data_IF_154700661864
#
_entry.id   IF_154700661864
#
_cell.length_a   1.000
_cell.length_b   1.000
_cell.length_c   1.000
_cell.angle_alpha   90.00
_cell.angle_beta   90.00
_cell.angle_gamma   90.00
#
_symmetry.space_group_name_H-M   'P 1'
#
loop_
_entity.id
_entity.type
_entity.pdbx_description
1 polymer ?
#
# COMPACT_ATOMS: atom_id res chain seq x y z
N UNK A 1 -2.05 -22.41 2.69
CA UNK A 1 -1.75 -22.83 1.06
C UNK A 1 -0.24 -21.69 0.53
N UNK A 2 0.36 -22.00 -0.44
CA UNK A 2 1.56 -21.86 -1.05
C UNK A 2 0.34 -20.50 -1.84
N UNK A 3 1.03 -19.33 -2.05
CA UNK A 3 0.52 -18.43 -2.92
C UNK A 3 1.74 -18.35 -4.35
N UNK A 4 1.17 -17.89 -5.60
CA UNK A 4 1.71 -18.13 -6.83
C UNK A 4 2.14 -16.36 -6.94
N UNK A 5 3.92 -16.29 -7.00
CA UNK A 5 4.00 -15.00 -8.25
C UNK A 5 4.16 -15.22 -9.28
N UNK A 6 3.35 -14.79 -10.03
CA UNK A 6 3.51 -14.91 -11.81
C UNK A 6 4.12 -14.04 -12.62
N UNK A 7 5.22 -13.99 -12.60
CA UNK A 7 6.26 -12.89 -13.09
C UNK A 7 6.40 -12.74 -14.70
N UNK A 8 5.89 -11.57 -15.49
CA UNK A 8 6.25 -11.41 -16.69
C UNK A 8 7.58 -11.25 -16.63
N UNK A 9 8.22 -11.95 -18.41
CA UNK A 9 9.70 -11.63 -18.40
C UNK A 9 9.86 -10.12 -18.99
N UNK A 10 9.00 -9.69 -20.42
CA UNK A 10 9.56 -8.57 -20.77
C UNK A 10 8.61 -7.40 -20.45
N UNK A 11 9.62 -6.40 -20.60
CA UNK A 11 9.02 -5.02 -19.98
C UNK A 11 9.48 -5.44 -18.29
N UNK A 12 9.11 -6.41 -17.46
CA UNK A 12 9.14 -6.84 -16.31
C UNK A 12 10.64 -7.38 -15.42
N UNK A 13 11.00 -8.40 -15.67
CA UNK A 13 12.43 -8.73 -15.84
C UNK A 13 13.76 -8.18 -16.58
N UNK A 14 13.41 -8.08 -17.52
CA UNK A 14 14.82 -7.21 -18.68
C UNK A 14 13.44 -6.32 -19.27
N UNK A 15 14.24 -5.61 -19.89
CA UNK A 15 13.47 -4.50 -21.04
C UNK A 15 13.69 -4.94 -21.65
N UNK A 16 12.25 -4.84 -22.72
CA UNK A 16 11.68 -4.99 -23.91
C UNK A 16 12.18 -4.06 -25.18
N UNK A 17 12.80 -4.59 -26.10
CA UNK A 17 13.12 -4.04 -27.18
C UNK A 17 12.20 -3.70 -27.70
N UNK A 18 12.43 -2.88 -29.07
CA UNK A 18 11.44 -2.02 -29.94
C UNK A 18 10.89 -2.64 -30.58
N UNK A 19 11.66 -4.11 -31.09
CA UNK A 19 11.07 -5.04 -32.01
C UNK A 19 10.01 -5.87 -31.11
N UNK A 20 10.29 -5.90 -29.65
CA UNK A 20 9.20 -7.10 -28.98
C UNK A 20 10.16 -8.30 -28.77
N UNK A 21 11.43 -8.72 -29.61
CA UNK A 21 11.93 -9.82 -29.55
C UNK A 21 13.31 -10.14 -29.23
N UNK A 22 13.57 -10.92 -27.84
CA UNK A 22 14.90 -11.11 -27.11
C UNK A 22 15.46 -12.04 -27.74
N UNK A 23 16.17 -11.55 -29.00
CA UNK A 23 16.64 -13.07 -29.67
C UNK A 23 18.03 -12.62 -29.86
N UNK A 24 18.85 -11.99 -29.41
CA UNK A 24 20.25 -11.67 -29.27
C UNK A 24 20.75 -11.12 -27.47
N UNK A 25 22.26 -11.35 -27.30
CA UNK A 25 22.86 -10.75 -26.08
C UNK A 25 22.89 -8.78 -26.06
N UNK A 26 23.17 -8.52 -27.39
CA UNK A 26 22.86 -6.96 -27.69
C UNK A 26 21.43 -6.53 -27.19
N UNK A 27 20.55 -7.02 -27.45
CA UNK A 27 19.03 -6.63 -26.62
C UNK A 27 18.98 -6.66 -25.34
N UNK A 28 20.00 -7.69 -24.55
CA UNK A 28 19.63 -7.86 -23.17
C UNK A 28 19.77 -6.91 -22.24
N UNK A 29 18.96 -6.10 -21.85
CA UNK A 29 19.08 -5.11 -20.73
C UNK A 29 18.41 -5.63 -19.32
N UNK A 30 18.71 -6.42 -18.26
CA UNK A 30 18.13 -6.03 -17.33
C UNK A 30 17.37 -5.16 -16.90
N UNK A 31 16.16 -5.33 -16.11
CA UNK A 31 15.35 -4.08 -15.65
C UNK A 31 15.95 -3.49 -14.47
N UNK A 32 16.05 -2.35 -14.30
CA UNK A 32 17.14 -1.67 -13.03
C UNK A 32 16.60 -2.79 -11.55
N UNK A 33 17.07 -2.86 -10.67
CA UNK A 33 16.59 -3.66 -9.55
C UNK A 33 16.23 -5.17 -9.84
N UNK A 34 15.83 -5.59 -10.70
CA UNK A 34 15.01 -6.70 -10.89
C UNK A 34 15.87 -7.96 -10.07
N UNK A 35 16.86 -7.97 -10.57
CA UNK A 35 17.96 -9.24 -9.95
C UNK A 35 17.89 -9.26 -8.39
N UNK A 36 18.15 -8.21 -7.76
CA UNK A 36 18.68 -7.93 -6.48
C UNK A 36 17.41 -8.24 -5.61
N UNK A 37 16.30 -7.65 -6.50
CA UNK A 37 14.46 -7.55 -5.76
C UNK A 37 14.28 -9.04 -5.55
N UNK A 38 14.27 -9.63 -6.48
CA UNK A 38 13.94 -11.03 -7.03
C UNK A 38 14.53 -11.69 -6.49
N UNK A 39 15.84 -11.66 -5.84
CA UNK A 39 16.69 -12.97 -5.02
C UNK A 39 16.18 -12.41 -3.31
N UNK A 40 15.77 -11.04 -3.38
CA UNK A 40 15.22 -10.76 -1.79
C UNK A 40 13.81 -11.71 -1.68
N UNK A 41 12.92 -11.49 -2.69
CA UNK A 41 11.39 -12.23 -2.85
C UNK A 41 11.48 -13.71 -2.10
N UNK A 42 12.78 -14.30 -3.20
CA UNK A 42 13.07 -15.70 -2.92
C UNK A 42 12.98 -16.34 -1.45
N UNK A 43 13.46 -15.18 -0.79
CA UNK A 43 14.02 -15.75 0.39
C UNK A 43 13.28 -15.22 1.11
N UNK A 44 12.00 -14.69 0.80
CA UNK A 44 10.64 -14.92 1.40
C UNK A 44 10.07 -16.45 2.32
N UNK A 45 10.01 -17.52 1.02
CA UNK A 45 9.16 -18.54 0.86
C UNK A 45 7.81 -18.73 1.12
N UNK A 46 7.39 -17.37 1.43
CA UNK A 46 5.72 -17.25 0.91
C UNK A 46 5.28 -17.33 -0.15
N UNK A 47 5.87 -17.53 -1.38
CA UNK A 47 5.64 -17.30 -2.90
C UNK A 47 6.38 -18.34 -3.09
N UNK A 48 5.62 -19.30 -4.60
CA UNK A 48 6.11 -20.13 -5.52
C UNK A 48 6.39 -19.55 -7.00
N UNK A 49 7.09 -18.98 -7.29
CA UNK A 49 7.39 -18.12 -8.54
C UNK A 49 7.41 -18.84 -9.75
N UNK A 50 6.80 -18.64 -10.64
CA UNK A 50 6.43 -19.04 -12.15
C UNK A 50 6.85 -17.77 -13.04
N UNK A 51 7.59 -17.84 -14.48
CA UNK A 51 7.55 -16.97 -15.05
C UNK A 51 6.81 -17.35 -16.32
N UNK A 52 6.12 -16.32 -16.52
CA UNK A 52 5.00 -16.51 -17.62
C UNK A 52 5.28 -15.37 -18.22
N UNK A 53 5.22 -15.58 -20.11
CA UNK A 53 5.54 -14.61 -21.03
C UNK A 53 5.06 -14.61 -22.45
N UNK A 54 4.41 -14.09 -23.01
CA UNK A 54 4.07 -14.26 -24.20
C UNK A 54 5.15 -14.02 -25.61
N UNK A 55 5.53 -14.41 -26.15
CA UNK A 55 6.55 -14.92 -27.60
C UNK A 55 5.97 -15.12 -28.89
N UNK A 56 5.49 -13.81 -29.42
CA UNK A 56 4.73 -13.81 -31.02
C UNK A 56 5.65 -14.46 -32.17
N UNK A 57 4.94 -15.74 -32.24
CA UNK A 57 5.75 -16.86 -33.33
C UNK A 57 7.21 -16.87 -33.11
N UNK A 58 7.25 -17.57 -31.82
CA UNK A 58 8.41 -18.48 -31.63
C UNK A 58 8.78 -19.75 -32.18
N UNK A 59 9.69 -19.99 -32.67
CA UNK A 59 9.85 -21.17 -33.80
C UNK A 59 9.52 -21.15 -35.04
N UNK A 60 8.63 -19.69 -35.65
CA UNK A 60 8.96 -19.35 -37.01
C UNK A 60 10.21 -18.80 -37.78
N UNK A 61 10.32 -18.88 -38.97
CA UNK A 61 11.53 -18.04 -39.70
C UNK A 61 11.61 -16.80 -39.26
N UNK A 62 10.79 -15.87 -38.80
CA UNK A 62 11.12 -14.78 -38.34
C UNK A 62 11.61 -14.35 -36.92
N UNK A 63 10.93 -15.55 -36.33
CA UNK A 63 11.70 -15.65 -34.69
C UNK A 63 11.96 -16.95 -34.32
N UNK A 64 13.42 -17.80 -35.09
CA UNK A 64 13.88 -19.20 -34.74
C UNK A 64 14.01 -19.48 -33.29
N UNK A 65 13.73 -20.73 -32.57
CA UNK A 65 14.42 -21.14 -31.35
C UNK A 65 15.85 -21.02 -30.84
N UNK A 66 16.77 -20.73 -32.15
CA UNK A 66 17.65 -20.79 -31.88
C UNK A 66 18.96 -19.48 -31.40
N UNK A 67 17.82 -18.72 -31.91
CA UNK A 67 18.04 -17.32 -31.73
C UNK A 67 17.86 -16.78 -30.10
N UNK A 68 16.81 -17.78 -29.77
CA UNK A 68 15.16 -17.60 -28.66
C UNK A 68 16.34 -17.94 -27.27
N UNK A 69 16.86 -19.36 -27.58
CA UNK A 69 16.96 -20.09 -26.65
C UNK A 69 18.36 -20.11 -25.59
N UNK A 70 19.32 -19.55 -26.24
CA UNK A 70 20.60 -18.83 -25.19
C UNK A 70 20.50 -17.99 -24.49
N UNK A 71 19.52 -17.25 -25.12
CA UNK A 71 19.37 -15.79 -24.26
C UNK A 71 18.36 -15.90 -23.55
N UNK A 72 17.39 -16.57 -23.36
CA UNK A 72 16.09 -17.14 -22.17
C UNK A 72 17.00 -17.75 -21.06
N UNK A 73 18.61 -18.85 -21.75
CA UNK A 73 18.69 -19.77 -20.88
C UNK A 73 19.71 -18.64 -19.74
N UNK A 74 20.06 -17.49 -20.46
CA UNK A 74 21.31 -16.75 -19.54
C UNK A 74 20.34 -16.32 -18.77
N UNK A 75 19.28 -15.54 -19.51
CA UNK A 75 18.73 -15.00 -18.33
C UNK A 75 18.14 -16.17 -17.02
N UNK A 76 17.47 -16.89 -17.19
CA UNK A 76 17.20 -17.73 -16.49
C UNK A 76 18.28 -18.28 -15.19
N UNK A 77 19.68 -18.79 -16.01
CA UNK A 77 20.41 -19.29 -15.08
C UNK A 77 21.58 -17.83 -14.01
N UNK A 78 21.80 -16.45 -14.59
CA UNK A 78 21.63 -15.47 -14.11
C UNK A 78 20.81 -15.60 -12.71
N UNK A 79 19.76 -15.39 -12.80
CA UNK A 79 18.50 -15.43 -11.86
C UNK A 79 18.72 -16.48 -10.87
N UNK A 80 19.04 -17.87 -11.54
CA UNK A 80 19.47 -19.00 -10.28
C UNK A 80 20.76 -18.76 -9.67
N UNK A 81 21.65 -18.13 -10.40
CA UNK A 81 22.94 -17.67 -9.61
C UNK A 81 22.56 -16.64 -8.36
N UNK A 82 21.62 -16.21 -8.49
CA UNK A 82 21.71 -15.05 -7.32
C UNK A 82 20.51 -15.51 -6.41
N UNK A 83 19.55 -17.07 -6.72
CA UNK A 83 19.14 -18.65 -5.68
C UNK A 83 17.87 -17.78 -6.48
N UNK A 84 17.37 -17.39 -7.20
CA UNK A 84 16.00 -17.18 -7.78
C UNK A 84 15.53 -18.17 -8.51
N UNK A 85 14.63 -19.12 -8.12
CA UNK A 85 14.48 -20.61 -8.50
C UNK A 85 12.83 -20.12 -9.32
N UNK A 86 12.51 -20.51 -9.89
CA UNK A 86 11.09 -20.90 -10.83
C UNK A 86 10.48 -22.43 -10.79
N UNK A 87 9.63 -22.09 -10.56
CA UNK A 87 9.11 -23.62 -10.62
C UNK A 87 8.96 -24.47 -12.17
N UNK A 88 8.39 -23.19 -12.48
CA UNK A 88 8.31 -23.33 -13.98
C UNK A 88 8.31 -21.85 -14.77
N UNK A 89 8.59 -22.09 -16.09
CA UNK A 89 8.41 -21.41 -17.42
C UNK A 89 7.76 -21.69 -18.40
N UNK A 90 6.49 -20.90 -18.45
CA UNK A 90 5.50 -20.69 -19.05
C UNK A 90 5.49 -20.11 -20.11
N UNK A 91 5.79 -20.68 -21.71
CA UNK A 91 5.88 -19.75 -22.57
C UNK A 91 4.72 -20.08 -23.75
N UNK A 92 3.87 -18.84 -23.85
CA UNK A 92 2.91 -19.20 -25.15
C UNK A 92 3.90 -18.47 -26.75
N UNK A 93 3.93 -19.18 -27.60
CA UNK A 93 4.69 -18.92 -28.80
C UNK A 93 3.49 -18.18 -29.66
N UNK A 94 2.23 -18.37 -29.69
CA UNK A 94 1.15 -17.67 -30.29
C UNK A 94 1.41 -15.79 -30.45
N UNK A 95 0.25 -15.98 -31.84
CA UNK A 95 0.40 -14.10 -32.18
C UNK A 95 -1.08 -14.24 -31.58
N UNK A 96 -1.78 -12.74 -31.13
CA UNK A 96 -2.69 -12.04 -30.77
C UNK A 96 -4.05 -12.62 -32.06
N UNK A 97 -3.57 -12.98 -32.73
CA UNK A 97 -5.00 -12.64 -33.70
C UNK A 97 -5.06 -14.55 -33.72
N UNK A 98 -4.42 -15.17 -33.04
CA UNK A 98 -4.64 -16.77 -33.64
C UNK A 98 -5.38 -16.81 -31.72
N UNK A 99 -5.55 -15.85 -30.96
CA UNK A 99 -6.77 -16.11 -30.03
C UNK A 99 -6.12 -17.41 -28.57
N UNK A 100 -5.72 -18.10 -28.94
CA UNK A 100 -4.89 -19.02 -28.10
C UNK A 100 -5.16 -19.03 -26.45
N UNK A 101 -5.85 -20.50 -26.52
CA UNK A 101 -6.14 -20.30 -25.03
C UNK A 101 -5.10 -19.82 -23.72
N UNK A 102 -4.03 -20.28 -24.04
CA UNK A 102 -2.23 -20.30 -23.76
C UNK A 102 -1.99 -19.30 -23.25
N UNK A 103 -2.46 -17.96 -24.45
CA UNK A 103 -2.04 -17.08 -24.42
C UNK A 103 -2.64 -15.82 -23.56
N UNK A 104 -1.64 -15.05 -22.78
CA UNK A 104 -1.90 -13.99 -21.60
C UNK A 104 -2.91 -12.97 -22.46
N UNK A 105 -3.85 -12.62 -21.92
CA UNK A 105 -4.75 -12.46 -20.83
C UNK A 105 -5.20 -14.17 -19.99
N UNK A 106 -5.21 -15.14 -20.86
CA UNK A 106 -6.29 -16.00 -20.65
C UNK A 106 -5.20 -17.18 -19.87
N UNK A 107 -5.60 -18.00 -19.57
CA UNK A 107 -4.99 -18.98 -18.24
C UNK A 107 -4.83 -20.26 -18.48
N UNK A 108 -4.71 -20.48 -19.74
CA UNK A 108 -4.36 -21.80 -20.01
C UNK A 108 -3.19 -22.53 -19.83
N UNK A 109 -2.17 -21.88 -19.61
CA UNK A 109 -0.81 -22.43 -19.14
C UNK A 109 -0.81 -22.46 -17.95
N UNK A 110 -1.90 -21.99 -16.91
CA UNK A 110 -2.07 -21.83 -15.64
C UNK A 110 -2.91 -23.15 -14.92
N UNK A 111 -3.64 -23.53 -16.01
CA UNK A 111 -4.89 -24.76 -16.01
C UNK A 111 -4.29 -25.84 -14.64
N UNK A 112 -2.49 -26.00 -14.46
CA UNK A 112 -2.72 -26.89 -13.51
C UNK A 112 -2.28 -26.39 -11.98
N UNK A 113 -2.09 -24.76 -12.33
CA UNK A 113 -2.41 -24.02 -10.76
C UNK A 113 -3.80 -23.82 -10.47
N UNK A 114 -4.73 -23.75 -11.58
CA UNK A 114 -5.51 -22.99 -10.86
C UNK A 114 -6.67 -24.61 -10.67
N UNK A 115 -6.48 -25.72 -10.80
CA UNK A 115 -6.74 -26.76 -9.70
C UNK A 115 -5.78 -27.18 -9.05
N UNK A 116 -5.12 -26.68 -8.29
CA UNK A 116 -4.27 -27.21 -7.28
C UNK A 116 -4.20 -26.48 -5.99
N UNK A 117 -3.55 -26.57 -5.05
CA UNK A 117 -4.09 -26.23 -3.43
C UNK A 117 -3.29 -24.88 -3.29
N UNK A 118 -3.86 -23.85 -3.76
CA UNK A 118 -2.88 -22.38 -3.85
C UNK A 118 -3.73 -21.56 -3.20
N UNK A 119 -3.62 -20.63 -2.71
CA UNK A 119 -4.30 -19.25 -2.58
C UNK A 119 -4.32 -18.48 -3.40
N UNK A 120 -4.97 -18.44 -4.00
CA UNK A 120 -4.72 -17.37 -5.42
C UNK A 120 -5.33 -16.47 -5.05
N UNK A 121 -6.18 -16.27 -4.13
CA UNK A 121 -6.95 -14.47 -3.86
C UNK A 121 -5.62 -13.39 -3.18
N UNK A 122 -4.45 -14.39 -3.11
CA UNK A 122 -3.40 -13.52 -2.40
C UNK A 122 -2.55 -13.72 -3.28
N UNK A 123 -2.57 -14.52 -4.50
CA UNK A 123 -1.39 -14.66 -5.63
C UNK A 123 -1.38 -13.36 -6.57
N UNK A 124 -0.52 -13.41 -6.88
CA UNK A 124 -0.02 -11.88 -7.42
C UNK A 124 0.96 -11.90 -9.00
N UNK A 125 0.17 -11.34 -10.16
CA UNK A 125 0.61 -11.03 -11.05
C UNK A 125 1.51 -9.84 -11.09
N UNK A 126 3.15 -10.07 -11.61
CA UNK A 126 4.03 -9.00 -11.88
C UNK A 126 3.88 -8.70 -13.69
N UNK A 127 3.79 -7.64 -14.06
CA UNK A 127 3.95 -7.57 -15.59
C UNK A 127 4.09 -5.89 -15.84
N UNK A 128 4.12 -5.31 -17.08
CA UNK A 128 4.08 -4.21 -17.34
C UNK A 128 2.94 -3.48 -18.61
N UNK A 129 2.32 -4.69 -18.87
CA UNK A 129 0.89 -4.74 -19.94
C UNK A 129 -0.37 -5.26 -18.93
N UNK A 130 -1.38 -4.53 -19.24
CA UNK A 130 -2.79 -4.45 -18.85
C UNK A 130 -3.09 -6.08 -18.94
N UNK A 131 -2.71 -6.70 -19.74
CA UNK A 131 -2.67 -7.87 -20.09
C UNK A 131 -2.50 -8.78 -18.72
N UNK A 132 -1.35 -8.13 -17.71
CA UNK A 132 -0.97 -8.94 -17.14
C UNK A 132 -1.75 -8.93 -15.96
N UNK A 133 -2.30 -7.62 -16.09
CA UNK A 133 -3.58 -7.39 -14.55
C UNK A 133 -4.53 -7.64 -14.97
N UNK A 134 -4.82 -8.49 -16.58
CA UNK A 134 -6.39 -9.03 -16.92
C UNK A 134 -6.29 -10.62 -16.23
N UNK A 135 -4.62 -11.07 -16.96
CA UNK A 135 -4.40 -12.37 -16.60
C UNK A 135 -4.99 -12.68 -15.17
N UNK A 136 -4.23 -11.28 -13.81
CA UNK A 136 -4.30 -11.45 -12.49
C UNK A 136 -6.27 -11.65 -12.14
N UNK A 137 -6.99 -11.07 -12.66
CA UNK A 137 -8.15 -10.89 -12.67
C UNK A 137 -8.73 -12.19 -13.04
N UNK A 138 -8.35 -13.04 -13.88
CA UNK A 138 -8.80 -14.42 -14.53
C UNK A 138 -8.29 -15.65 -14.01
N UNK A 139 -7.05 -15.42 -13.39
CA UNK A 139 -6.87 -16.09 -12.02
C UNK A 139 -7.59 -16.33 -10.69
N UNK A 140 -7.82 -15.35 -10.58
CA UNK A 140 -9.02 -14.86 -9.17
C UNK A 140 -7.99 -14.07 -8.49
N UNK A 141 -6.86 -13.56 -8.87
CA UNK A 141 -5.66 -13.05 -7.66
C UNK A 141 -5.73 -11.46 -7.90
N UNK A 142 -4.63 -10.87 -7.71
CA UNK A 142 -3.94 -9.52 -7.84
C UNK A 142 -2.93 -9.32 -8.50
N UNK A 143 -2.88 -7.61 -9.38
CA UNK A 143 -1.72 -7.50 -9.96
C UNK A 143 -0.98 -6.34 -9.19
N UNK A 144 0.25 -6.23 -9.83
CA UNK A 144 1.53 -4.98 -9.43
C UNK A 144 1.48 -4.50 -11.09
N UNK A 145 1.23 -3.38 -11.25
CA UNK A 145 1.64 -2.92 -12.30
C UNK A 145 2.83 -2.26 -12.29
N UNK A 146 3.84 -2.55 -13.64
CA UNK A 146 4.90 -1.93 -13.72
C UNK A 146 4.60 -0.90 -14.76
N UNK A 147 4.81 0.65 -14.57
CA UNK A 147 3.87 1.39 -15.05
C UNK A 147 5.07 2.11 -16.24
N UNK A 148 5.72 1.28 -17.48
CA UNK A 148 6.22 1.76 -18.26
C UNK A 148 5.79 2.90 -19.45
N UNK A 149 4.67 2.94 -19.11
CA UNK A 149 4.29 3.71 -20.57
C UNK A 149 3.29 3.64 -21.87
N UNK A 150 4.02 2.19 -22.20
CA UNK A 150 3.90 1.29 -23.28
C UNK A 150 2.27 1.55 -24.09
N UNK A 151 1.37 1.53 -23.41
CA UNK A 151 -0.12 0.84 -24.44
C UNK A 151 0.14 0.05 -24.95
N UNK A 152 1.08 -0.91 -25.33
CA UNK A 152 1.11 -2.56 -25.70
C UNK A 152 0.46 -3.45 -25.13
N UNK A 153 -0.76 -4.44 -26.08
CA UNK A 153 -1.47 -5.20 -25.98
C UNK A 153 -3.13 -4.74 -25.26
N UNK A 154 -3.29 -3.49 -26.39
CA UNK A 154 -4.39 -2.87 -24.88
C UNK A 154 -5.44 -3.60 -26.04
N UNK A 155 -5.16 -4.04 -27.30
CA UNK A 155 -6.64 -4.82 -28.31
C UNK A 155 -6.74 -6.01 -27.83
N UNK A 156 -6.00 -6.40 -27.16
CA UNK A 156 -5.96 -8.13 -26.09
C UNK A 156 -6.52 -8.17 -25.08
N UNK A 157 -7.08 -7.07 -24.98
CA UNK A 157 -7.93 -6.67 -23.46
C UNK A 157 -9.70 -7.35 -23.71
N UNK A 158 -9.62 -7.95 -22.63
CA UNK A 158 -11.76 -8.15 -22.49
C UNK A 158 -12.29 -7.31 -21.56
N UNK A 159 -11.74 -6.56 -20.30
CA UNK A 159 -12.40 -5.82 -19.75
C UNK A 159 -11.81 -4.78 -20.03
N UNK A 160 -12.42 -3.53 -19.25
CA UNK A 160 -12.13 -2.19 -19.04
C UNK A 160 -11.19 -1.62 -18.91
N UNK A 161 -10.24 -0.86 -18.59
CA UNK A 161 -9.52 -0.61 -18.26
C UNK A 161 -9.75 0.31 -16.61
N UNK A 162 -11.26 0.42 -16.62
CA UNK A 162 -11.00 1.36 -15.44
C UNK A 162 -11.43 -0.06 -14.03
N UNK A 163 -11.98 -1.04 -14.88
CA UNK A 163 -12.27 -3.01 -14.35
C UNK A 163 -11.12 -2.91 -13.63
N UNK A 164 -10.25 -3.26 -14.56
CA UNK A 164 -8.70 -3.60 -14.12
C UNK A 164 -8.15 -2.87 -12.82
N UNK A 165 -8.20 -1.61 -12.67
CA UNK A 165 -7.62 -0.65 -11.74
C UNK A 165 -7.80 -1.18 -10.42
N UNK A 166 -8.95 -2.06 -10.34
CA UNK A 166 -9.57 -2.84 -8.63
C UNK A 166 -7.98 -3.75 -8.73
N UNK A 167 -7.99 -4.14 -9.33
CA UNK A 167 -6.81 -5.48 -9.22
C UNK A 167 -5.22 -5.23 -9.05
N UNK A 168 -5.18 -4.38 -9.24
CA UNK A 168 -3.61 -3.24 -9.15
C UNK A 168 -3.95 -3.05 -7.67
N UNK A 169 -3.01 -3.61 -7.05
CA UNK A 169 -2.63 -3.33 -5.80
C UNK A 169 -1.17 -2.15 -5.69
N UNK A 170 -0.56 -2.40 -6.63
CA UNK A 170 0.88 -1.56 -6.69
C UNK A 170 1.11 -1.21 -7.96
N UNK A 171 0.80 0.25 -8.06
CA UNK A 171 1.72 0.70 -9.99
C UNK A 171 3.21 1.65 -9.30
N UNK A 172 4.14 0.49 -9.79
CA UNK A 172 5.52 1.71 -9.54
C UNK A 172 6.71 1.43 -11.31
N UNK A 173 7.31 1.87 -10.83
CA UNK A 173 8.31 1.40 -11.29
C UNK A 173 10.08 1.09 -11.06
N UNK A 174 9.99 0.84 -9.76
CA UNK A 174 10.79 0.30 -8.70
C UNK A 174 10.67 -0.84 -8.46
N UNK A 175 11.50 -2.08 -8.70
CA UNK A 175 11.72 -3.44 -8.19
C UNK A 175 11.49 -2.86 -6.60
N UNK A 176 12.84 -2.48 -6.04
CA UNK A 176 12.69 -1.59 -4.71
C UNK A 176 11.23 -1.81 -3.93
N UNK A 177 10.29 -0.90 -4.84
CA UNK A 177 8.64 -0.78 -3.94
C UNK A 177 8.14 -2.02 -4.41
N UNK A 178 8.02 -3.22 -5.46
CA UNK A 178 7.32 -4.48 -5.54
C UNK A 178 7.68 -5.18 -4.19
N UNK A 179 9.55 -5.24 -3.73
CA UNK A 179 9.86 -6.13 -2.70
C UNK A 179 9.20 -5.77 -1.86
N UNK A 180 9.37 -3.87 -1.16
CA UNK A 180 8.33 -3.99 0.00
C UNK A 180 7.26 -3.93 0.15
N UNK A 181 6.30 -3.77 -0.58
CA UNK A 181 4.64 -4.26 -0.44
C UNK A 181 5.12 -5.58 -0.89
N UNK A 182 5.54 -6.58 -1.28
CA UNK A 182 5.47 -7.79 -1.05
C UNK A 182 5.85 -8.33 0.27
N UNK A 183 6.51 -8.08 0.64
CA UNK A 183 7.32 -8.16 2.22
C UNK A 183 6.30 -7.91 3.06
N UNK A 184 5.81 -6.61 3.23
CA UNK A 184 5.30 -5.61 3.89
C UNK A 184 3.92 -6.02 4.24
N UNK A 185 3.22 -5.77 2.62
CA UNK A 185 1.90 -6.14 2.94
C UNK A 185 1.49 -4.35 2.24
N UNK A 186 0.09 -3.76 2.54
CA UNK A 186 -0.72 -3.04 2.34
C UNK A 186 -1.31 -2.56 3.99
N UNK A 187 -1.54 -1.60 4.29
CA UNK A 187 -2.29 -0.97 5.72
C UNK A 187 -3.58 -0.46 5.10
N UNK A 188 -4.43 -0.56 4.42
CA UNK A 188 -5.42 -0.26 3.81
C UNK A 188 -6.85 -0.60 4.94
N UNK A 189 -7.52 -0.06 5.60
CA UNK A 189 -8.90 -0.37 6.02
C UNK A 189 -9.97 0.79 5.81
N UNK A 190 -10.68 -0.63 5.95
CA UNK A 190 -12.46 0.58 5.68
C UNK A 190 -13.26 -0.05 7.09
N UNK A 191 -13.21 0.88 7.88
CA UNK A 191 -13.90 0.97 9.23
C UNK A 191 -15.41 1.60 9.51
N UNK A 192 -16.45 1.17 10.11
CA UNK A 192 -17.42 1.80 9.88
C UNK A 192 -18.09 1.14 11.43
N UNK A 193 -18.38 3.12 12.36
CA UNK A 193 -19.00 2.53 13.80
C UNK A 193 -20.21 3.58 13.76
N UNK A 194 -21.10 2.62 14.25
CA UNK A 194 -22.58 3.28 14.27
C UNK A 194 -23.35 3.31 15.58
N UNK A 195 -24.04 4.03 15.83
CA UNK A 195 -24.78 4.14 17.19
C UNK A 195 -26.35 5.16 17.14
N UNK A 196 -26.82 5.19 17.82
CA UNK A 196 -27.91 6.17 17.49
C UNK A 196 -27.59 7.72 17.56
N UNK A 197 -26.55 8.36 17.95
CA UNK A 197 -25.60 9.11 18.00
C UNK A 197 -25.44 9.72 16.59
N UNK A 198 -24.52 8.73 16.22
CA UNK A 198 -23.70 9.08 15.18
C UNK A 198 -23.54 7.81 13.92
N UNK A 199 -23.16 8.36 12.84
CA UNK A 199 -23.20 6.88 11.79
C UNK A 199 -21.85 7.51 11.28
N UNK A 200 -20.72 6.74 11.08
CA UNK A 200 -19.25 6.85 10.93
C UNK A 200 -18.81 5.90 9.89
N UNK A 201 -18.58 6.55 8.83
CA UNK A 201 -17.57 5.41 7.65
C UNK A 201 -16.18 5.90 7.78
N UNK A 202 -14.89 5.49 7.81
CA UNK A 202 -13.60 6.10 7.35
C UNK A 202 -12.80 4.77 6.63
N UNK A 203 -12.15 5.47 5.67
CA UNK A 203 -11.24 4.64 5.11
C UNK A 203 -9.88 5.16 5.25
N UNK A 204 -8.97 4.41 5.50
CA UNK A 204 -7.52 4.79 5.93
C UNK A 204 -6.29 3.73 4.98
N UNK A 205 -5.56 4.97 4.79
CA UNK A 205 -4.17 4.05 3.91
C UNK A 205 -3.00 4.86 4.53
N UNK A 206 -2.67 3.86 5.59
CA UNK A 206 -1.60 4.44 6.44
C UNK A 206 0.11 4.56 5.16
N UNK A 207 0.33 4.23 4.25
CA UNK A 207 1.23 3.88 3.36
C UNK A 207 0.89 5.30 2.08
N UNK A 208 0.19 5.91 2.37
CA UNK A 208 -0.57 7.23 1.63
C UNK A 208 0.47 8.28 0.93
N UNK A 209 -0.28 9.20 0.45
CA UNK A 209 0.16 10.05 0.03
C UNK A 209 -0.38 11.91 0.41
N UNK A 210 -1.04 11.20 1.54
CA UNK A 210 -1.55 12.10 2.27
C UNK A 210 -3.37 13.15 1.62
N UNK A 211 -3.88 12.30 0.73
CA UNK A 211 -5.07 12.85 0.03
C UNK A 211 -6.29 12.82 1.44
N UNK A 212 -6.80 13.36 1.39
CA UNK A 212 -7.59 13.47 2.50
C UNK A 212 -9.32 13.98 1.41
N UNK A 213 -9.79 13.57 2.64
CA UNK A 213 -11.32 13.76 1.88
C UNK A 213 -12.35 13.74 3.28
N UNK A 214 -12.96 14.44 3.97
CA UNK A 214 -13.81 14.68 5.30
C UNK A 214 -15.00 15.38 5.23
N UNK A 215 -16.21 15.12 5.67
CA UNK A 215 -17.37 15.35 6.09
C UNK A 215 -17.93 15.42 7.31
N UNK A 216 -17.16 15.83 8.28
CA UNK A 216 -17.94 15.98 9.87
C UNK A 216 -19.14 16.72 9.87
N UNK A 217 -19.51 17.95 8.70
CA UNK A 217 -20.30 18.55 9.31
C UNK A 217 -19.45 19.82 10.19
N UNK A 218 -18.68 20.00 10.41
CA UNK A 218 -17.68 20.64 11.43
C UNK A 218 -16.35 21.23 10.66
N UNK A 219 -16.73 22.56 9.80
CA UNK A 219 -15.39 22.97 8.94
C UNK A 219 -13.94 22.70 9.86
N UNK A 220 -14.35 23.43 11.07
CA UNK A 220 -12.93 23.57 11.72
C UNK A 220 -12.19 22.23 11.91
N UNK A 221 -13.32 21.42 11.88
CA UNK A 221 -12.56 20.21 12.82
C UNK A 221 -12.00 19.40 11.65
N UNK A 222 -12.91 19.18 10.42
CA UNK A 222 -12.78 18.68 8.89
C UNK A 222 -11.06 19.24 8.54
N UNK A 223 -11.07 20.40 8.67
CA UNK A 223 -9.39 20.73 8.34
C UNK A 223 -8.33 20.65 9.76
N UNK A 224 -8.57 20.69 11.20
CA UNK A 224 -7.67 19.80 11.82
C UNK A 224 -7.50 18.60 11.08
N UNK A 225 -8.30 17.25 10.86
CA UNK A 225 -8.27 15.97 10.14
C UNK A 225 -7.52 16.29 9.37
N UNK A 226 -7.73 17.00 7.81
CA UNK A 226 -6.41 17.47 7.23
C UNK A 226 -5.40 16.91 7.29
N UNK A 227 -4.91 17.83 8.68
CA UNK A 227 -3.38 18.20 9.45
C UNK A 227 -2.66 16.61 9.22
N UNK A 228 -3.68 15.67 10.12
CA UNK A 228 -3.21 14.60 10.03
C UNK A 228 -3.09 14.05 9.01
N UNK A 229 -3.80 14.06 7.45
CA UNK A 229 -3.59 13.21 6.40
C UNK A 229 -2.28 13.81 5.78
N UNK A 230 -2.52 15.00 5.71
CA UNK A 230 -1.21 15.61 5.17
C UNK A 230 0.38 15.78 5.71
N UNK A 231 0.26 16.30 6.84
CA UNK A 231 1.79 15.98 7.04
C UNK A 231 2.18 14.76 8.02
N UNK A 232 1.13 13.52 8.04
CA UNK A 232 1.25 12.33 8.29
C UNK A 232 1.80 11.21 7.12
N UNK A 233 1.41 12.03 6.00
CA UNK A 233 1.21 11.26 4.47
C UNK A 233 0.36 9.80 4.49
N UNK A 234 -0.70 10.23 4.92
CA UNK A 234 -2.12 9.08 5.28
C UNK A 234 -3.15 9.74 4.38
N UNK A 235 -3.80 8.80 3.39
CA UNK A 235 -4.81 8.67 2.67
C UNK A 235 -6.01 8.66 3.78
N UNK A 236 -6.96 10.04 3.48
CA UNK A 236 -8.47 9.63 4.69
C UNK A 236 -9.47 10.07 3.46
N UNK A 237 -10.50 9.07 4.31
CA UNK A 237 -11.72 9.49 3.71
C UNK A 237 -12.66 9.19 4.52
N UNK A 238 -13.32 10.35 5.07
CA UNK A 238 -14.05 10.00 6.30
C UNK A 238 -15.72 11.07 5.98
N UNK A 239 -17.00 10.17 6.25
CA UNK A 239 -17.84 10.17 6.66
C UNK A 239 -18.55 10.05 7.90
N UNK A 240 -19.54 11.44 8.14
CA UNK A 240 -19.96 11.38 9.39
C UNK A 240 -21.52 12.23 9.35
N UNK A 241 -22.54 11.39 9.61
CA UNK A 241 -23.61 11.88 10.06
C UNK A 241 -24.04 12.17 11.99
N UNK A 242 -23.54 13.00 12.16
CA UNK A 242 -23.91 13.32 14.06
C UNK A 242 -24.89 13.62 14.30
N UNK A 243 -25.49 14.00 15.38
CA UNK A 243 -26.76 14.62 15.96
C UNK A 243 -25.96 15.96 16.68
N UNK A 244 -25.63 16.81 15.43
CA UNK A 244 -25.66 18.05 15.94
C UNK A 244 -26.38 19.08 16.13
N UNK A 245 -27.57 18.75 16.12
CA UNK A 245 -28.37 19.45 17.11
C UNK A 245 -28.62 19.88 18.08
N UNK A 246 -27.82 18.57 18.81
CA UNK A 246 -27.50 18.89 20.27
C UNK A 246 -26.68 19.09 20.71
N UNK A 247 -25.72 19.06 20.24
CA UNK A 247 -23.97 19.73 20.31
C UNK A 247 -23.12 18.69 19.32
N UNK A 248 -22.03 19.11 19.11
CA UNK A 248 -20.71 19.33 18.12
C UNK A 248 -20.10 17.53 19.30
N UNK A 249 -20.38 17.28 20.58
CA UNK A 249 -19.75 16.61 21.54
C UNK A 249 -19.70 14.74 21.09
N UNK A 250 -20.49 14.21 20.36
CA UNK A 250 -20.93 12.98 20.27
C UNK A 250 -20.01 12.90 18.88
N UNK A 251 -19.92 13.86 17.65
CA UNK A 251 -19.52 14.14 16.84
C UNK A 251 -18.07 13.79 16.95
N UNK A 252 -17.80 14.43 17.42
CA UNK A 252 -16.43 14.81 17.46
C UNK A 252 -15.64 13.71 18.37
N UNK A 253 -16.60 13.18 19.51
CA UNK A 253 -15.75 11.60 19.93
C UNK A 253 -15.61 10.63 19.33
N UNK A 254 -17.06 10.55 18.52
CA UNK A 254 -17.43 9.18 17.86
C UNK A 254 -16.67 9.03 16.74
N UNK A 255 -15.83 10.21 16.56
CA UNK A 255 -15.08 10.60 14.83
C UNK A 255 -13.83 9.99 15.89
N UNK A 256 -13.21 10.29 16.98
CA UNK A 256 -11.96 10.44 16.84
C UNK A 256 -11.97 8.71 17.70
N UNK A 257 -12.67 8.19 18.48
CA UNK A 257 -13.25 6.63 18.72
C UNK A 257 -12.81 5.68 17.13
N UNK A 258 -13.70 6.21 16.26
CA UNK A 258 -13.76 5.03 14.70
C UNK A 258 -12.11 5.62 14.36
N UNK A 259 -11.84 6.64 14.25
CA UNK A 259 -10.19 7.09 13.68
C UNK A 259 -9.08 5.91 14.65
N UNK A 260 -9.25 6.32 15.95
CA UNK A 260 -8.20 5.48 16.61
C UNK A 260 -8.20 4.08 16.79
N UNK A 261 -9.71 3.50 16.12
CA UNK A 261 -10.06 1.96 16.38
C UNK A 261 -9.69 2.09 14.75
N UNK A 262 -9.68 2.79 13.22
CA UNK A 262 -9.22 2.15 12.58
C UNK A 262 -7.53 2.31 12.08
N UNK A 263 -7.33 3.47 13.00
CA UNK A 263 -5.51 3.27 13.12
C UNK A 263 -4.74 1.98 13.95
N UNK A 264 -5.31 1.97 14.97
CA UNK A 264 -5.21 0.17 15.63
C UNK A 264 -5.10 -0.80 14.63
N UNK A 265 -6.45 -0.95 13.75
CA UNK A 265 -6.59 -1.90 12.56
C UNK A 265 -5.18 -2.44 11.91
N UNK A 266 -5.20 -1.31 11.33
CA UNK A 266 -4.64 -0.88 10.14
C UNK A 266 -2.76 -0.97 10.65
N UNK A 267 -2.55 -0.86 12.01
CA UNK A 267 -1.20 -0.61 12.43
C UNK A 267 -0.72 -2.58 12.02
N UNK A 268 -2.10 -3.29 12.52
CA UNK A 268 -1.38 -4.71 12.29
C UNK A 268 -0.70 -5.13 13.48
N UNK A 269 0.28 -6.07 13.09
CA UNK A 269 1.21 -7.07 13.95
C UNK A 269 2.70 -5.79 14.44
N UNK A 270 2.80 -4.67 13.96
CA UNK A 270 3.35 -3.70 14.23
C UNK A 270 5.14 -3.66 14.40
N UNK A 271 5.36 -5.07 13.52
CA UNK A 271 6.52 -5.23 12.97
C UNK A 271 7.63 -4.12 11.98
N UNK A 272 8.65 -4.14 12.35
CA UNK A 272 9.61 -3.15 11.46
C UNK A 272 9.42 -1.18 11.80
N UNK A 273 8.38 -1.41 12.82
CA UNK A 273 7.63 -0.12 13.51
C UNK A 273 8.69 1.07 14.14
N UNK A 274 8.99 2.00 13.62
CA UNK A 274 9.85 3.05 14.36
C UNK A 274 9.25 3.66 15.74
N UNK A 275 8.35 3.45 16.07
CA UNK A 275 7.02 3.29 17.79
C UNK A 275 7.28 5.02 17.72
N UNK A 276 7.94 5.88 17.70
CA UNK A 276 8.59 7.19 18.70
C UNK A 276 8.13 8.42 17.90
N UNK A 277 7.85 9.64 18.14
CA UNK A 277 7.84 11.05 17.20
C UNK A 277 8.12 12.39 17.83
N UNK A 278 7.72 13.48 17.38
CA UNK A 278 9.04 14.51 17.78
C UNK A 278 8.20 15.94 17.44
N UNK A 279 8.80 17.02 18.04
CA UNK A 279 8.39 18.39 18.19
C UNK A 279 8.27 19.70 17.02
N UNK A 280 7.43 20.66 17.05
CA UNK A 280 6.74 21.58 15.92
C UNK A 280 6.12 22.47 16.27
N UNK A 281 6.95 23.47 15.34
CA UNK A 281 6.61 25.11 15.69
C UNK A 281 5.91 25.66 14.91
N UNK A 282 5.01 26.57 15.09
CA UNK A 282 3.84 27.63 14.53
C UNK A 282 3.89 28.51 14.59
N UNK A 283 4.28 29.82 14.12
CA UNK A 283 4.30 31.37 14.64
C UNK A 283 4.46 31.30 16.12
N UNK A 284 3.74 32.14 16.91
CA UNK A 284 4.34 31.60 18.21
C UNK A 284 4.07 31.07 18.88
N UNK A 285 3.15 29.67 18.18
CA UNK A 285 2.90 28.73 18.87
C UNK A 285 4.39 27.57 19.24
N UNK A 286 4.61 26.44 20.22
CA UNK A 286 5.10 25.67 19.95
C UNK A 286 4.32 24.14 20.73
N UNK A 287 4.67 23.24 19.49
CA UNK A 287 3.69 21.90 20.15
C UNK A 287 4.85 20.68 19.97
N UNK A 288 4.85 19.77 21.33
CA UNK A 288 5.34 18.89 21.25
C UNK A 288 4.38 17.10 21.38
N UNK A 289 4.29 16.54 20.63
CA UNK A 289 3.93 15.28 20.77
C UNK A 289 4.46 14.16 20.78
N UNK A 290 4.90 13.19 21.80
CA UNK A 290 5.57 12.32 21.89
C UNK A 290 3.70 10.68 22.00
N UNK A 291 4.33 10.00 20.97
CA UNK A 291 3.27 9.18 20.66
C UNK A 291 4.24 7.23 21.10
N UNK A 292 3.48 6.51 21.87
CA UNK A 292 4.17 4.86 21.47
C UNK A 292 2.56 4.38 21.71
N UNK A 293 2.89 3.51 20.74
CA UNK A 293 1.65 2.67 19.74
C UNK A 293 2.58 0.98 20.66
N UNK A 294 2.10 1.11 21.85
CA UNK A 294 2.97 0.01 22.72
C UNK A 294 1.72 -0.62 23.34
N UNK A 295 0.28 -0.61 22.87
CA UNK A 295 -0.83 -0.83 23.63
C UNK A 295 -1.46 -0.72 24.83
N UNK A 296 -1.06 -0.04 25.31
CA UNK A 296 -1.87 1.04 26.38
C UNK A 296 -2.14 2.15 26.07
N UNK A 297 -3.47 2.29 26.66
CA UNK A 297 -3.96 3.46 26.69
C UNK A 297 -3.54 4.73 27.63
N UNK A 298 -2.95 5.96 27.39
CA UNK A 298 -3.08 6.86 28.37
C UNK A 298 -2.55 8.22 27.96
N UNK A 299 -2.95 9.35 28.42
CA UNK A 299 -3.05 10.48 27.86
C UNK A 299 -2.46 11.42 28.77
N UNK A 300 -1.17 12.48 28.98
CA UNK A 300 -0.79 13.43 29.32
C UNK A 300 -1.03 14.56 28.21
N UNK A 301 -1.75 15.34 29.03
CA UNK A 301 -2.40 17.13 28.29
C UNK A 301 -1.61 17.58 29.10
N UNK A 302 -1.09 19.09 28.65
CA UNK A 302 -0.38 20.35 28.98
C UNK A 302 -0.64 21.19 27.94
N UNK A 303 -1.60 21.49 28.15
CA UNK A 303 -2.05 22.51 26.71
C UNK A 303 -3.44 23.37 27.07
N UNK A 304 -3.25 24.41 27.35
CA UNK A 304 -4.39 25.58 28.25
C UNK A 304 -4.93 26.49 27.03
N UNK A 305 -6.26 26.57 27.25
CA UNK A 305 -7.18 27.60 25.62
C UNK A 305 -7.58 27.90 26.81
N UNK A 306 -7.76 29.86 25.93
CA UNK A 306 -8.59 30.81 27.08
C UNK A 306 -10.00 31.19 26.01
N UNK A 307 -9.87 30.65 25.40
CA UNK A 307 -10.95 30.91 24.11
C UNK A 307 -11.96 29.73 24.22
N UNK A 308 -13.18 29.57 24.43
CA UNK A 308 -14.57 28.87 24.63
C UNK A 308 -14.37 28.20 23.08
N UNK A 309 -14.34 28.99 22.33
CA UNK A 309 -14.11 28.28 20.54
C UNK A 309 -13.45 28.35 19.81
N UNK A 310 -13.24 27.58 18.77
CA UNK A 310 -12.23 27.91 17.65
C UNK A 310 -12.69 27.57 16.36
N UNK A 311 -13.05 28.55 15.95
CA UNK A 311 -14.22 27.97 14.36
C UNK A 311 -15.59 27.83 14.89
N UNK A 312 -15.86 26.16 15.30
CA UNK A 312 -17.19 25.49 15.26
C UNK A 312 -16.68 24.41 16.33
N UNK A 313 -15.55 24.47 16.84
CA UNK A 313 -15.62 23.65 18.14
C UNK A 313 -15.12 24.11 18.93
N UNK A 314 -15.23 23.60 20.21
CA UNK A 314 -15.42 24.12 21.66
C UNK A 314 -13.87 23.29 22.27
N UNK A 315 -13.24 24.69 22.91
CA UNK A 315 -11.97 24.13 23.29
C UNK A 315 -11.50 22.79 24.01
N UNK A 316 -12.79 22.50 24.78
CA UNK A 316 -12.74 21.12 25.52
C UNK A 316 -12.48 20.05 24.96
N UNK A 317 -13.10 20.01 23.81
CA UNK A 317 -12.94 19.07 22.72
C UNK A 317 -11.47 18.61 22.01
N UNK A 318 -10.89 19.11 22.36
CA UNK A 318 -9.43 18.67 21.74
C UNK A 318 -8.74 18.06 22.39
N UNK A 319 -8.83 18.12 23.69
CA UNK A 319 -8.33 17.41 24.91
C UNK A 319 -9.38 15.78 24.49
N UNK A 320 -10.49 16.07 24.37
CA UNK A 320 -11.32 14.95 24.72
C UNK A 320 -10.94 13.77 23.17
N UNK A 321 -10.94 14.49 21.92
CA UNK A 321 -10.62 14.05 20.59
C UNK A 321 -9.27 13.22 20.71
N UNK A 322 -8.12 14.03 21.39
CA UNK A 322 -7.16 13.27 21.71
C UNK A 322 -7.12 12.07 22.72
N UNK A 323 -7.60 11.93 23.94
CA UNK A 323 -8.30 10.84 24.53
C UNK A 323 -8.88 9.65 24.65
N UNK A 324 -9.60 9.70 23.13
CA UNK A 324 -10.45 8.95 22.59
C UNK A 324 -9.51 8.45 21.88
N UNK A 325 -8.57 9.13 21.33
CA UNK A 325 -8.00 8.77 20.09
C UNK A 325 -6.79 7.57 20.62
N UNK A 326 -5.91 8.08 21.80
CA UNK A 326 -5.58 7.39 22.82
C UNK A 326 -6.16 6.34 23.32
N UNK A 327 -7.23 6.09 23.77
CA UNK A 327 -7.70 4.74 24.27
C UNK A 327 -8.24 3.77 23.30
N UNK A 328 -9.13 4.50 21.87
CA UNK A 328 -9.27 3.41 20.92
C UNK A 328 -7.76 2.52 20.00
N UNK A 329 -7.17 3.68 19.63
CA UNK A 329 -5.43 3.29 19.56
C UNK A 329 -4.68 2.56 20.35
N UNK A 330 -5.30 2.14 21.56
CA UNK A 330 -4.15 1.84 22.40
C UNK A 330 -3.15 2.26 22.47
N UNK A 331 -2.87 3.45 22.91
CA UNK A 331 -1.40 4.17 22.47
C UNK A 331 -1.81 5.19 23.70
N UNK A 332 -0.16 5.74 24.24
CA UNK A 332 0.39 6.23 24.77
C UNK A 332 0.49 7.79 24.17
N UNK A 333 0.08 9.18 24.30
CA UNK A 333 -0.03 9.87 24.20
C UNK A 333 0.70 11.33 25.30
N UNK A 334 1.79 11.77 25.04
CA UNK A 334 2.05 12.97 25.73
C UNK A 334 2.21 14.62 24.59
N UNK A 335 1.23 15.40 25.15
CA UNK A 335 0.89 16.98 24.21
C UNK A 335 1.09 17.78 25.57
N UNK A 336 2.09 18.64 25.03
CA UNK A 336 2.29 20.32 25.03
C UNK A 336 2.23 21.45 24.36
N UNK A 337 1.53 22.43 24.75
CA UNK A 337 1.94 23.22 23.94
C UNK A 337 1.74 24.75 24.51
N UNK A 338 2.61 25.59 23.84
CA UNK A 338 2.33 26.96 24.44
C UNK A 338 2.46 28.09 23.07
N UNK A 339 1.66 28.90 23.71
CA UNK A 339 1.33 29.83 22.53
C UNK A 339 0.52 31.31 22.83
N UNK A 340 0.22 31.90 22.06
CA UNK A 340 -0.96 33.32 22.74
C UNK A 340 -2.21 33.14 21.48
N UNK A 341 -1.59 32.66 20.37
CA UNK A 341 -2.88 32.28 19.43
C UNK A 341 -3.65 31.05 19.60
N UNK A 342 -4.85 30.77 20.20
CA UNK A 342 -5.45 29.55 20.15
C UNK A 342 -5.28 28.85 18.88
N UNK A 343 -5.42 29.17 17.73
CA UNK A 343 -5.80 28.69 16.64
C UNK A 343 -4.26 27.81 16.37
N UNK A 344 -3.32 28.52 16.51
CA UNK A 344 -1.74 28.57 15.73
C UNK A 344 -1.57 26.94 17.02
N UNK A 345 -1.98 27.05 18.47
CA UNK A 345 -1.78 26.23 18.94
C UNK A 345 -2.17 24.49 18.50
N UNK A 346 -3.36 25.01 18.46
CA UNK A 346 -3.83 23.43 17.88
C UNK A 346 -3.63 23.58 16.94
N UNK A 347 -3.61 23.56 15.52
CA UNK A 347 -3.16 23.31 14.37
C UNK A 347 -1.69 23.03 14.77
N UNK A 348 -0.47 23.59 15.59
CA UNK A 348 0.21 23.04 15.73
C UNK A 348 0.48 21.43 16.40
N UNK A 349 -0.36 21.30 17.50
CA UNK A 349 -1.18 20.01 17.92
C UNK A 349 -0.86 18.89 17.08
N UNK A 350 -1.54 19.12 16.20
CA UNK A 350 -2.41 18.31 15.23
C UNK A 350 -1.60 18.21 13.98
N UNK A 351 -0.65 19.01 13.57
CA UNK A 351 0.30 19.09 12.89
C UNK A 351 1.79 18.39 13.28
N UNK A 352 1.85 18.25 14.51
CA UNK A 352 3.14 17.67 15.58
C UNK A 352 2.53 15.99 15.65
N UNK A 353 1.20 15.89 15.96
CA UNK A 353 0.57 14.59 16.31
C UNK A 353 0.63 13.90 14.83
N UNK A 354 0.43 14.40 13.60
CA UNK A 354 0.37 14.02 12.73
C UNK A 354 1.95 13.24 12.14
N UNK A 355 3.07 14.80 11.75
CA UNK A 355 4.30 13.90 12.27
C UNK A 355 4.75 12.86 13.16
N UNK A 356 4.80 13.04 14.28
CA UNK A 356 4.76 11.76 15.19
C UNK A 356 4.47 10.36 14.80
N UNK A 357 2.62 10.29 14.29
CA UNK A 357 2.39 9.18 13.74
C UNK A 357 3.42 8.94 12.68
N UNK A 358 3.39 9.53 11.50
CA UNK A 358 4.10 9.10 10.28
C UNK A 358 5.84 8.82 10.67
N UNK A 359 6.72 9.12 11.90
CA UNK A 359 7.70 8.42 12.45
C UNK A 359 7.13 7.15 12.60
N UNK A 360 6.74 7.23 14.07
CA UNK A 360 5.62 6.07 14.86
C UNK A 360 5.55 4.59 13.70
N UNK A 361 4.54 4.80 12.54
CA UNK A 361 4.29 3.96 11.85
C UNK A 361 5.21 3.33 10.29
N UNK A 362 6.19 4.46 10.76
CA UNK A 362 7.00 3.86 9.51
C UNK A 362 7.60 2.31 9.49
N UNK A 363 7.73 1.54 8.54
CA UNK A 363 8.02 0.47 8.09
C UNK A 363 9.37 0.28 7.74
N UNK A 364 10.08 -0.57 8.32
CA UNK A 364 11.56 -0.68 7.53
C UNK A 364 11.53 -2.41 6.57
N UNK A 365 11.43 -2.72 6.10
CA UNK A 365 11.44 -3.89 5.36
C UNK A 365 12.77 -4.99 5.22
N UNK A 366 13.79 -4.39 5.70
CA UNK A 366 14.69 -4.72 5.77
C UNK A 366 15.24 -4.94 7.22
N UNK A 367 14.23 -4.64 8.32
CA UNK A 367 14.19 -4.39 9.51
C UNK A 367 12.93 -5.04 10.17
N UNK A 368 12.57 -6.31 9.97
CA UNK A 368 11.09 -6.92 10.56
C UNK A 368 11.23 -7.24 12.01
N UNK A 369 11.66 -6.48 13.08
CA UNK A 369 11.50 -6.93 14.07
C UNK A 369 10.51 -6.19 15.41
N UNK A 370 10.21 -7.12 15.73
CA UNK A 370 9.04 -5.82 17.02
C UNK A 370 10.14 -5.49 17.79
N UNK A 371 9.40 -4.19 18.15
CA UNK A 371 10.31 -3.24 18.86
C UNK A 371 9.87 -3.31 20.26
N UNK A 372 9.97 -4.52 20.65
CA UNK A 372 9.30 -4.94 22.28
C UNK A 372 9.69 -6.18 23.05
N UNK A 373 11.06 -5.67 24.21
CA UNK A 373 11.96 -6.60 24.96
C UNK A 373 10.83 -7.93 25.88
N UNK A 374 9.89 -7.58 25.37
CA UNK A 374 8.66 -8.69 25.86
C UNK A 374 8.41 -9.81 25.20
N UNK A 375 8.63 -9.15 23.86
CA UNK A 375 8.61 -9.94 22.48
C UNK A 375 6.56 -9.87 22.14
N UNK A 376 6.10 -8.82 23.01
CA UNK A 376 4.47 -8.86 22.69
C UNK A 376 4.16 -7.73 22.37
N UNK A 377 3.13 -6.90 21.74
CA UNK A 377 2.81 -5.39 21.76
C UNK A 377 1.31 -5.47 22.07
#
# INVERSE_FOLDING_TARGET
MKKLLLIDRDGTIIKEPEDEQIDSFQKLEFYPGAISNLAKISKLREYELVMITNQDGLGKDAYPENTFWPVQNFIVQTLENEGVLFKDILIDKTFPHENADTRKPKTGLLKPYLNGNYDLENSIVIGDRLTDIELAKNIGGKGIFIHNNTGLGDAELESSKQELQNYITLKTSSWKEIYTHLRLGSRVVKHSRNTKETQIDIEINLDGTGQFKASTGLGFFDHMLEQIARHGLIDLNIKVQGDLRVDEHHTIEDTAIALGEAFQQAMGNKLGMERYGFYLPMDDALASVAIDFGGRPWLVWNADFKREYIGDMPTEMFMHFFKSFADAAKANLNIKAEGQNEHHKIESIFKAFARAIKAAIRRDAEKIVLASTKGQL
#
